data_IF_847319305739
#
_entry.id   IF_847319305739
#
_cell.length_a   1.000
_cell.length_b   1.000
_cell.length_c   1.000
_cell.angle_alpha   90.00
_cell.angle_beta   90.00
_cell.angle_gamma   90.00
#
_symmetry.space_group_name_H-M   'P 1'
#
loop_
_entity.id
_entity.type
_entity.pdbx_description
1 polymer ?
#
# COMPACT_ATOMS: atom_id res chain seq x y z
N UNK A 1 13.55 -6.68 0.72
CA UNK A 1 14.03 -5.87 1.51
C UNK A 1 13.96 -4.34 0.62
N UNK A 2 14.34 -3.54 1.50
CA UNK A 2 14.29 -2.18 0.78
C UNK A 2 16.05 -1.37 0.32
N UNK A 3 15.66 -1.29 -1.10
CA UNK A 3 17.13 -0.30 -1.35
C UNK A 3 17.08 1.18 -1.07
N UNK A 4 17.54 1.69 0.30
CA UNK A 4 17.60 3.32 0.33
C UNK A 4 18.17 4.46 -0.65
N UNK A 5 18.87 3.59 -1.74
CA UNK A 5 20.09 4.38 -2.45
C UNK A 5 18.66 4.59 -4.09
N UNK A 6 17.87 4.07 -4.08
CA UNK A 6 16.81 4.12 -5.20
C UNK A 6 15.82 4.85 -4.77
N UNK A 7 15.76 5.34 -3.39
CA UNK A 7 14.71 6.60 -3.09
C UNK A 7 14.87 8.30 -3.47
N UNK A 8 16.13 8.16 -4.01
CA UNK A 8 16.57 9.38 -4.55
C UNK A 8 16.94 9.51 -5.55
N UNK A 9 16.13 8.69 -6.36
CA UNK A 9 16.57 9.12 -8.03
C UNK A 9 15.16 8.92 -8.97
N UNK A 10 14.23 8.91 -8.44
CA UNK A 10 12.95 8.65 -9.49
C UNK A 10 13.04 7.57 -9.56
N UNK A 11 13.36 6.67 -8.80
CA UNK A 11 13.43 5.46 -9.04
C UNK A 11 12.27 4.83 -8.13
N UNK A 12 11.28 3.64 -8.74
CA UNK A 12 10.33 3.01 -7.71
C UNK A 12 10.96 2.35 -6.36
N UNK A 13 11.23 2.35 -5.50
CA UNK A 13 11.48 1.93 -4.06
C UNK A 13 10.17 1.10 -3.82
N UNK A 14 10.06 -0.54 -3.68
CA UNK A 14 9.06 -0.66 -3.15
C UNK A 14 9.13 -1.02 -1.48
N UNK A 15 8.56 0.07 -0.67
CA UNK A 15 8.33 0.08 0.57
C UNK A 15 8.27 -0.71 1.45
N UNK A 16 7.09 -1.69 1.14
CA UNK A 16 6.15 -2.49 1.90
C UNK A 16 5.37 -3.50 1.13
N UNK A 17 5.16 -4.58 1.75
CA UNK A 17 3.86 -5.69 1.18
C UNK A 17 3.19 -5.50 1.80
N UNK A 18 1.68 -5.34 1.19
CA UNK A 18 0.35 -5.17 2.14
C UNK A 18 -0.47 -6.80 1.56
N UNK A 19 -0.33 -7.67 2.78
CA UNK A 19 -1.29 -8.99 2.65
C UNK A 19 -2.42 -8.58 1.50
N UNK A 20 -2.80 -9.22 0.58
CA UNK A 20 -4.25 -9.65 -0.04
C UNK A 20 -4.59 -10.55 -0.41
N UNK A 21 -5.61 -10.69 -0.69
CA UNK A 21 -7.09 -11.96 -0.90
C UNK A 21 -6.27 -12.63 -2.39
N UNK A 22 -6.91 -13.31 -3.02
CA UNK A 22 -6.96 -13.90 -4.15
C UNK A 22 -6.87 -13.59 -5.05
N UNK A 23 -6.09 -13.45 -6.34
CA UNK A 23 -6.10 -13.02 -7.28
C UNK A 23 -6.78 -11.34 -7.32
N UNK A 24 -5.90 -10.81 -7.12
CA UNK A 24 -6.78 -9.19 -6.77
C UNK A 24 -6.63 -8.31 -8.17
N UNK A 25 -7.32 -7.24 -9.04
CA UNK A 25 -7.97 -6.90 -10.40
C UNK A 25 -7.82 -5.17 -9.90
N UNK A 26 -8.34 -4.68 -9.43
CA UNK A 26 -8.71 -3.46 -9.36
C UNK A 26 -8.48 -2.99 -8.21
N UNK A 27 -7.38 -1.72 -8.05
CA UNK A 27 -7.06 -1.10 -7.21
C UNK A 27 -7.66 0.71 -7.65
N UNK A 28 -8.22 1.54 -6.55
CA UNK A 28 -8.69 2.84 -6.69
C UNK A 28 -8.44 3.50 -5.45
N UNK A 29 -7.64 4.94 -5.15
CA UNK A 29 -7.74 5.71 -4.43
C UNK A 29 -8.66 7.14 -4.95
N UNK A 30 -9.53 7.34 -3.92
CA UNK A 30 -10.54 8.79 -4.24
C UNK A 30 -9.47 9.97 -4.03
N UNK A 31 -10.60 10.80 -4.35
CA UNK A 31 -9.13 12.10 -4.74
C UNK A 31 -9.04 12.16 -2.95
N UNK A 32 -9.45 12.44 -2.25
CA UNK A 32 -9.09 13.10 -0.58
C UNK A 32 -7.79 11.96 -0.53
N UNK A 33 -7.56 10.59 -0.66
CA UNK A 33 -6.12 10.09 -0.72
C UNK A 33 -6.39 9.04 0.67
N UNK A 34 -7.18 9.17 1.25
CA UNK A 34 -7.55 8.68 2.52
C UNK A 34 -7.55 7.20 2.40
N UNK A 35 -8.51 6.74 1.85
CA UNK A 35 -8.97 5.38 1.53
C UNK A 35 -8.59 5.07 0.35
N UNK A 36 -7.84 3.76 -0.06
CA UNK A 36 -7.55 2.26 -0.66
C UNK A 36 -8.42 1.47 -0.69
N UNK A 37 -9.22 1.20 -2.14
CA UNK A 37 -10.60 -0.05 -2.54
C UNK A 37 -9.71 -1.14 -3.22
N UNK A 38 -9.64 -2.38 -2.71
CA UNK A 38 -9.22 -3.22 -3.88
C UNK A 38 -9.87 -4.45 -3.89
N UNK A 39 -10.28 -4.67 -4.99
CA UNK A 39 -11.09 -5.75 -5.38
C UNK A 39 -10.12 -7.34 -5.70
N UNK A 40 -10.44 -8.57 -4.17
CA UNK A 40 -10.10 -9.29 -4.52
C UNK A 40 -10.93 -10.20 -5.10
N UNK A 41 -10.77 -10.99 -6.82
CA UNK A 41 -11.83 -11.31 -7.18
C UNK A 41 -11.83 -12.85 -7.08
N UNK A 42 -10.60 -13.30 -6.96
CA UNK A 42 -10.65 -14.93 -6.85
C UNK A 42 -10.84 -15.28 -5.08
N UNK A 43 -11.08 -13.79 -4.47
CA UNK A 43 -11.56 -14.69 -2.92
C UNK A 43 -13.03 -14.17 -2.46
N UNK A 44 -13.63 -13.19 -3.92
CA UNK A 44 -14.74 -12.21 -3.58
C UNK A 44 -15.17 -11.64 -2.82
N UNK A 45 -14.08 -10.84 -2.02
CA UNK A 45 -14.20 -10.03 -1.36
C UNK A 45 -13.31 -8.44 -1.60
N UNK A 46 -13.78 -7.52 -0.88
CA UNK A 46 -13.19 -6.07 -0.82
C UNK A 46 -12.62 -5.70 -0.01
N UNK A 47 -11.40 -5.20 0.13
CA UNK A 47 -10.77 -4.89 1.01
C UNK A 47 -10.47 -3.11 0.77
N UNK A 48 -10.55 -2.82 2.22
CA UNK A 48 -10.82 -1.02 2.01
C UNK A 48 -9.82 -1.21 3.25
N UNK A 49 -8.96 0.01 2.95
CA UNK A 49 -7.72 0.37 3.67
C UNK A 49 -7.56 1.72 4.33
N UNK A 50 -7.00 2.17 5.32
CA UNK A 50 -6.21 3.54 5.71
C UNK A 50 -5.01 3.61 5.16
N UNK A 51 -4.99 4.80 4.37
CA UNK A 51 -3.95 5.09 3.19
C UNK A 51 -2.43 5.28 4.29
N UNK A 52 -3.06 6.13 5.24
CA UNK A 52 -2.19 6.61 6.84
C UNK A 52 -1.64 5.48 7.23
N UNK A 53 -2.02 4.43 7.45
CA UNK A 53 -1.59 2.98 8.25
C UNK A 53 -0.59 2.36 7.19
N UNK A 54 -0.69 2.63 6.33
CA UNK A 54 0.10 1.86 5.30
C UNK A 54 1.60 2.63 5.31
N UNK A 55 1.66 3.44 5.55
CA UNK A 55 3.59 3.86 5.83
C UNK A 55 4.17 3.27 6.99
N UNK A 56 4.98 2.74 6.56
CA UNK A 56 5.74 1.52 7.30
C UNK A 56 6.74 2.68 8.25
N UNK A 57 7.05 4.28 7.71
CA UNK A 57 7.91 5.20 8.12
C UNK A 57 7.45 5.88 9.38
N UNK A 58 6.00 5.97 9.21
CA UNK A 58 5.33 6.56 10.23
C UNK A 58 5.27 5.74 11.79
N UNK A 59 4.92 4.16 11.39
CA UNK A 59 5.18 3.13 12.35
C UNK A 59 6.40 3.56 13.42
N UNK A 60 7.54 3.76 12.77
CA UNK A 60 9.09 4.12 13.64
C UNK A 60 8.81 5.78 14.48
N UNK A 61 7.58 5.90 14.86
CA UNK A 61 7.50 7.07 15.71
C UNK A 61 8.99 6.94 17.04
N UNK A 62 9.68 7.88 17.11
CA UNK A 62 10.60 8.18 18.15
C UNK A 62 10.21 8.23 19.47
N UNK A 63 11.07 7.60 20.11
CA UNK A 63 11.68 7.42 21.07
C UNK A 63 13.01 7.66 20.74
#
# INVERSE_FOLDING_TARGET
MLDAAKIRGNQDAAIGRIPVGAFPRELRVPADGQTLYLTNFGSNSLQVMDVERLDPKRDRGEK
#
